data_IF_948598160368
#
_entry.id   IF_948598160368
#
_cell.length_a   1.000
_cell.length_b   1.000
_cell.length_c   1.000
_cell.angle_alpha   90.00
_cell.angle_beta   90.00
_cell.angle_gamma   90.00
#
_symmetry.space_group_name_H-M   'P 1'
#
loop_
_entity.id
_entity.type
_entity.pdbx_description
1 polymer ?
#
# COMPACT_ATOMS: atom_id res chain seq x y z
N UNK A 1 42.80 37.63 -22.96
CA UNK A 1 43.07 36.32 -22.02
C UNK A 1 41.61 35.57 -22.39
N UNK A 2 42.13 34.56 -22.84
CA UNK A 2 40.76 33.88 -23.24
C UNK A 2 40.37 33.33 -22.03
N UNK A 3 39.12 33.45 -21.77
CA UNK A 3 38.06 32.35 -20.61
C UNK A 3 37.83 31.00 -21.59
N UNK A 4 38.98 29.97 -21.02
CA UNK A 4 38.37 28.34 -21.24
C UNK A 4 37.02 28.25 -20.77
N UNK A 5 36.27 27.73 -21.71
CA UNK A 5 34.81 27.23 -21.74
C UNK A 5 34.62 25.94 -20.88
N UNK A 6 34.49 25.88 -19.62
CA UNK A 6 34.25 24.47 -18.79
C UNK A 6 33.17 23.91 -19.30
N UNK A 7 33.71 23.12 -20.16
CA UNK A 7 32.92 22.30 -20.61
C UNK A 7 31.98 21.48 -19.61
N UNK A 8 30.75 21.64 -19.88
CA UNK A 8 29.44 21.26 -18.97
C UNK A 8 29.55 19.73 -18.81
N UNK A 9 30.22 18.61 -18.04
CA UNK A 9 30.06 17.32 -18.42
C UNK A 9 28.53 17.59 -18.04
N UNK A 10 27.82 16.53 -19.39
CA UNK A 10 26.73 15.80 -19.06
C UNK A 10 26.66 14.97 -17.63
N UNK A 11 25.68 14.84 -16.66
CA UNK A 11 26.11 13.79 -15.81
C UNK A 11 25.51 12.10 -17.05
N UNK A 12 26.72 11.43 -16.60
CA UNK A 12 26.26 10.18 -17.39
C UNK A 12 25.14 9.65 -17.22
N UNK A 13 24.23 9.06 -18.56
CA UNK A 13 22.66 9.16 -18.62
C UNK A 13 22.95 7.79 -17.96
N UNK A 14 22.59 7.04 -16.65
CA UNK A 14 22.37 6.01 -16.39
C UNK A 14 21.30 5.74 -14.85
N UNK A 15 21.37 4.23 -14.86
CA UNK A 15 20.51 3.79 -14.03
C UNK A 15 20.74 4.74 -12.02
N UNK A 16 22.20 4.69 -11.83
CA UNK A 16 22.57 5.71 -10.99
C UNK A 16 22.27 7.30 -10.86
N UNK A 17 22.37 7.78 -11.80
CA UNK A 17 22.12 9.26 -12.04
C UNK A 17 20.13 9.37 -12.17
N UNK A 18 19.72 8.09 -12.54
CA UNK A 18 18.30 8.39 -12.58
C UNK A 18 17.81 8.19 -10.76
N UNK A 19 18.28 7.30 -10.11
CA UNK A 19 18.29 6.97 -8.74
C UNK A 19 18.85 8.00 -7.92
N UNK A 20 19.87 8.81 -8.06
CA UNK A 20 20.31 9.41 -7.38
C UNK A 20 19.53 11.12 -7.62
N UNK A 21 19.17 11.35 -8.28
CA UNK A 21 17.52 12.31 -8.45
C UNK A 21 16.40 12.32 -7.28
N UNK A 22 16.59 13.64 -7.41
CA UNK A 22 14.74 13.04 -6.88
C UNK A 22 13.55 13.18 -6.88
N UNK A 23 13.48 13.55 -8.68
CA UNK A 23 12.50 13.42 -9.53
C UNK A 23 12.75 11.44 -9.33
N UNK A 24 13.77 11.20 -9.98
CA UNK A 24 13.65 9.44 -10.15
C UNK A 24 13.46 9.01 -8.94
N UNK A 25 13.66 9.10 -7.71
CA UNK A 25 13.09 8.35 -6.76
C UNK A 25 11.55 8.74 -7.07
N UNK A 26 10.98 9.95 -6.85
CA UNK A 26 9.34 10.26 -7.26
C UNK A 26 8.88 9.60 -7.99
N UNK A 27 9.56 8.94 -9.01
CA UNK A 27 8.57 8.48 -10.13
C UNK A 27 9.09 6.99 -9.90
N UNK A 28 10.44 6.35 -9.30
CA UNK A 28 9.67 4.84 -8.90
C UNK A 28 8.80 4.58 -7.16
N UNK A 29 8.71 5.88 -7.07
CA UNK A 29 7.46 5.93 -5.77
C UNK A 29 6.26 5.81 -6.54
N UNK A 30 6.05 6.22 -7.48
CA UNK A 30 5.06 6.73 -7.99
C UNK A 30 4.25 5.41 -8.96
N UNK A 31 5.49 4.47 -9.25
CA UNK A 31 5.18 3.63 -10.24
C UNK A 31 5.07 2.12 -9.00
N UNK A 32 5.67 2.35 -8.12
CA UNK A 32 5.75 1.40 -7.06
C UNK A 32 4.43 1.57 -6.44
N UNK A 33 4.10 2.44 -6.00
CA UNK A 33 2.67 3.16 -5.33
C UNK A 33 0.92 2.37 -6.21
N UNK A 34 1.76 2.68 -7.51
CA UNK A 34 0.69 2.54 -8.67
C UNK A 34 0.41 0.70 -8.69
N UNK A 35 1.38 -0.32 -8.39
CA UNK A 35 1.36 -1.71 -8.02
C UNK A 35 0.90 -1.91 -6.61
N UNK A 36 1.19 -1.15 -5.90
CA UNK A 36 0.96 -1.65 -4.76
C UNK A 36 -0.72 -1.24 -4.55
N UNK A 37 -1.06 0.17 -5.10
CA UNK A 37 -2.52 0.22 -5.17
C UNK A 37 -3.42 -0.49 -6.06
N UNK A 38 -3.02 -1.17 -6.61
CA UNK A 38 -3.81 -2.03 -7.61
C UNK A 38 -3.76 -3.70 -6.79
N UNK A 39 -3.04 -3.81 -6.32
CA UNK A 39 -2.54 -4.80 -5.29
C UNK A 39 -4.04 -4.80 -4.59
N UNK A 40 -3.76 -3.93 -2.89
CA UNK A 40 -5.15 -3.68 -2.43
C UNK A 40 -6.35 -3.72 -2.93
N UNK A 41 -6.85 -3.04 -4.39
CA UNK A 41 -7.67 -2.87 -4.97
C UNK A 41 -8.13 -4.44 -4.89
N UNK A 42 -7.42 -5.24 -5.42
CA UNK A 42 -7.62 -7.13 -5.59
C UNK A 42 -7.28 -8.17 -4.63
N UNK A 43 -6.93 -7.28 -3.90
CA UNK A 43 -6.97 -7.83 -2.51
C UNK A 43 -8.09 -7.58 -1.44
N UNK A 44 -8.64 -6.25 -1.15
CA UNK A 44 -10.06 -6.70 -0.91
C UNK A 44 -11.24 -6.86 -1.62
N UNK A 45 -11.32 -7.04 -3.04
CA UNK A 45 -12.14 -7.96 -3.53
C UNK A 45 -11.74 -9.77 -3.40
N UNK A 46 -10.75 -10.38 -3.23
CA UNK A 46 -11.04 -11.10 -2.69
C UNK A 46 -11.39 -11.41 -1.53
N UNK A 47 -11.00 -10.53 -0.55
CA UNK A 47 -11.84 -10.54 0.67
C UNK A 47 -12.92 -10.20 1.04
N UNK A 48 -13.75 -9.76 0.30
CA UNK A 48 -15.18 -9.35 -0.07
C UNK A 48 -15.95 -10.32 -0.13
N UNK A 49 -15.58 -11.66 -0.67
CA UNK A 49 -16.00 -13.18 -0.98
C UNK A 49 -16.08 -13.66 0.52
N UNK A 50 -15.83 -12.99 1.65
CA UNK A 50 -16.11 -13.56 2.61
C UNK A 50 -17.88 -13.53 2.83
N UNK A 51 -18.36 -12.56 2.43
CA UNK A 51 -19.74 -11.87 2.19
C UNK A 51 -20.32 -13.43 1.68
N UNK A 52 -20.02 -14.11 0.68
CA UNK A 52 -20.69 -14.94 -0.33
C UNK A 52 -20.61 -16.55 0.47
N UNK A 53 -19.79 -16.71 1.72
CA UNK A 53 -19.45 -17.66 2.08
C UNK A 53 -18.04 -18.35 2.33
N UNK A 54 -18.19 -19.24 2.90
CA UNK A 54 -16.48 -19.96 3.08
C UNK A 54 -16.23 -20.92 1.79
N UNK A 55 -17.10 -21.10 0.85
CA UNK A 55 -16.49 -21.70 -0.56
C UNK A 55 -16.31 -20.72 -1.52
N UNK A 56 -16.86 -19.73 -1.40
CA UNK A 56 -16.12 -18.39 -2.27
C UNK A 56 -14.87 -18.16 -1.81
N UNK A 57 -14.78 -17.06 -0.78
CA UNK A 57 -13.14 -16.90 -0.10
C UNK A 57 -12.11 -18.39 0.44
N UNK A 58 -12.75 -19.67 0.14
CA UNK A 58 -11.35 -20.30 0.34
C UNK A 58 -11.80 -21.28 -1.32
N UNK A 59 -12.64 -20.80 -2.04
CA UNK A 59 -12.59 -21.08 -3.59
C UNK A 59 -11.76 -20.01 -4.33
N UNK A 60 -11.65 -18.70 -3.77
CA UNK A 60 -10.61 -17.63 -4.16
C UNK A 60 -9.20 -18.48 -3.71
N UNK A 61 -9.02 -18.46 -2.82
CA UNK A 61 -7.49 -19.06 -2.22
C UNK A 61 -7.15 -19.94 -3.49
N UNK A 62 -7.67 -21.48 -4.02
CA UNK A 62 -7.58 -21.84 -4.71
C UNK A 62 -7.17 -21.30 -6.26
N UNK A 63 -8.31 -20.98 -6.38
CA UNK A 63 -8.31 -19.50 -7.81
C UNK A 63 -6.97 -19.26 -8.61
N UNK A 64 -6.67 -18.70 -6.83
CA UNK A 64 -5.30 -17.99 -6.60
C UNK A 64 -4.06 -18.75 -6.89
N UNK A 65 -4.07 -20.08 -6.98
CA UNK A 65 -2.77 -20.99 -6.92
C UNK A 65 -2.82 -21.39 -8.39
N UNK A 66 -3.78 -22.16 -8.81
CA UNK A 66 -4.31 -22.58 -10.36
C UNK A 66 -4.40 -21.43 -11.25
N UNK A 67 -4.39 -20.21 -10.97
CA UNK A 67 -4.15 -19.37 -11.85
C UNK A 67 -3.07 -19.30 -12.77
N UNK A 68 -3.40 -19.16 -14.12
CA UNK A 68 -2.54 -19.46 -15.16
C UNK A 68 -2.12 -21.03 -15.94
N UNK A 69 -2.74 -21.93 -15.45
CA UNK A 69 -2.51 -23.44 -15.67
C UNK A 69 -3.24 -23.73 -17.06
N UNK A 70 -3.10 -24.19 -17.83
CA UNK A 70 -1.55 -25.03 -17.43
C UNK A 70 -0.37 -24.33 -18.01
N UNK A 71 -0.42 -23.23 -18.60
CA UNK A 71 0.90 -22.73 -19.10
C UNK A 71 1.97 -21.88 -17.67
N UNK A 72 1.24 -22.11 -16.98
CA UNK A 72 2.38 -22.31 -15.23
C UNK A 72 1.68 -23.15 -14.66
N UNK A 73 2.76 -23.79 -13.69
CA UNK A 73 2.52 -24.41 -12.48
C UNK A 73 1.61 -24.31 -11.44
N UNK A 74 0.98 -24.98 -10.26
CA UNK A 74 0.62 -24.42 -9.42
C UNK A 74 1.63 -23.93 -8.26
N UNK A 75 0.16 -22.27 -8.05
CA UNK A 75 1.00 -21.34 -7.39
C UNK A 75 2.20 -20.63 -8.53
N UNK A 76 2.57 -21.03 -9.44
CA UNK A 76 3.72 -19.84 -9.95
C UNK A 76 3.29 -18.63 -10.36
N UNK A 77 1.94 -18.71 -10.98
CA UNK A 77 1.70 -16.66 -11.29
C UNK A 77 1.55 -15.94 -9.82
N UNK A 78 1.25 -17.10 -8.73
CA UNK A 78 0.97 -16.33 -7.59
C UNK A 78 2.42 -15.80 -6.88
N UNK A 79 3.31 -16.66 -6.95
CA UNK A 79 4.47 -16.19 -6.43
C UNK A 79 5.37 -15.35 -6.96
N UNK A 80 5.31 -15.36 -8.54
CA UNK A 80 5.36 -13.83 -9.71
C UNK A 80 4.84 -12.81 -9.05
N UNK A 81 3.67 -12.84 -8.84
CA UNK A 81 2.86 -11.69 -8.16
C UNK A 81 3.07 -11.26 -6.65
N UNK A 82 3.48 -12.09 -6.00
CA UNK A 82 4.56 -12.27 -4.53
C UNK A 82 5.88 -11.39 -4.56
N UNK A 83 6.73 -11.66 -5.84
CA UNK A 83 8.11 -11.22 -6.09
C UNK A 83 7.65 -10.03 -6.15
N UNK A 84 7.02 -9.16 -7.34
CA UNK A 84 6.77 -8.08 -7.64
C UNK A 84 6.31 -7.02 -6.59
N UNK A 85 5.25 -7.77 -5.79
CA UNK A 85 5.17 -6.94 -4.56
C UNK A 85 5.74 -6.57 -3.51
N UNK A 86 6.78 -7.89 -3.16
CA UNK A 86 7.85 -7.60 -2.07
C UNK A 86 9.39 -6.18 -2.56
N UNK A 87 9.38 -6.79 -4.29
CA UNK A 87 10.09 -5.65 -4.68
C UNK A 87 9.45 -4.56 -4.63
N UNK A 88 8.06 -4.31 -5.46
CA UNK A 88 7.80 -2.92 -5.37
C UNK A 88 7.65 -2.02 -3.68
N UNK A 89 7.09 -3.06 -2.82
CA UNK A 89 7.02 -2.59 -1.13
C UNK A 89 8.56 -1.79 -0.87
N UNK A 90 9.54 -3.03 -1.43
CA UNK A 90 11.15 -2.22 -0.83
C UNK A 90 11.32 -0.94 -1.48
N UNK A 91 11.28 -0.90 -2.85
CA UNK A 91 11.80 0.18 -3.41
C UNK A 91 10.67 1.62 -3.05
N UNK A 92 9.22 1.62 -2.87
CA UNK A 92 8.56 2.54 -2.72
C UNK A 92 8.99 2.87 -1.04
N UNK A 93 9.12 2.05 -0.12
CA UNK A 93 9.85 2.29 1.06
C UNK A 93 11.39 2.72 1.07
N UNK A 94 12.33 2.73 0.43
CA UNK A 94 13.31 3.61 0.32
C UNK A 94 13.27 4.73 -0.26
N UNK A 95 12.43 4.59 -1.55
CA UNK A 95 12.46 5.88 -2.58
C UNK A 95 11.91 7.18 -1.10
N UNK A 96 10.96 6.16 -0.62
CA UNK A 96 9.95 7.30 0.57
C UNK A 96 11.31 7.73 1.95
N UNK A 97 11.65 6.96 2.63
CA UNK A 97 12.90 7.01 3.36
C UNK A 97 13.71 8.50 2.78
N UNK A 98 14.73 8.02 1.66
CA UNK A 98 15.65 8.67 0.62
C UNK A 98 15.23 10.18 0.65
N UNK A 99 13.43 10.19 -0.07
CA UNK A 99 12.93 11.65 -0.09
C UNK A 99 12.77 12.30 1.29
N UNK A 100 12.17 11.58 2.13
CA UNK A 100 12.34 12.60 3.53
C UNK A 100 12.99 12.72 3.88
N UNK A 101 14.41 11.73 4.13
CA UNK A 101 15.79 12.83 4.50
C UNK A 101 16.38 13.43 4.08
N UNK A 102 16.10 13.44 2.53
CA UNK A 102 16.60 14.43 1.37
C UNK A 102 15.72 16.17 2.10
N UNK A 103 14.52 15.78 2.28
CA UNK A 103 13.09 16.99 2.37
C UNK A 103 14.10 17.31 3.87
N UNK A 104 14.15 16.85 4.94
CA UNK A 104 14.73 17.61 6.16
C UNK A 104 16.31 18.23 6.45
N UNK A 105 17.10 17.31 5.39
CA UNK A 105 18.06 17.63 5.43
C UNK A 105 18.63 19.07 4.55
N UNK A 106 17.39 19.42 3.50
CA UNK A 106 17.31 20.56 2.82
C UNK A 106 16.62 22.01 3.52
N UNK A 107 15.60 21.68 5.09
CA UNK A 107 15.46 22.39 5.90
C UNK A 107 16.37 22.58 7.19
N UNK A 108 17.10 22.84 7.22
CA UNK A 108 18.11 23.05 8.63
C UNK A 108 17.42 24.34 9.39
N UNK A 109 16.33 25.22 9.12
CA UNK A 109 15.88 25.94 9.88
C UNK A 109 14.64 25.63 9.91
N UNK A 110 13.82 25.70 11.28
CA UNK A 110 12.27 24.97 10.88
C UNK A 110 11.36 26.83 10.65
N UNK A 111 10.49 26.52 9.84
CA UNK A 111 9.72 27.85 9.35
C UNK A 111 9.45 28.92 10.52
N UNK A 112 10.05 30.30 10.70
CA UNK A 112 9.73 31.02 11.61
C UNK A 112 8.35 31.53 11.30
N UNK A 113 7.78 31.46 10.49
CA UNK A 113 6.13 32.21 10.17
C UNK A 113 5.60 30.88 9.44
N UNK A 114 4.92 30.15 10.28
CA UNK A 114 3.73 28.92 10.11
C UNK A 114 2.47 29.90 8.81
N UNK A 115 2.76 29.36 7.53
CA UNK A 115 2.00 29.39 6.58
C UNK A 115 1.48 28.44 5.95
N UNK A 116 0.08 27.87 6.37
CA UNK A 116 -0.78 27.37 5.49
C UNK A 116 -0.68 27.03 3.93
N UNK A 117 0.76 27.25 3.42
CA UNK A 117 0.81 26.95 1.73
C UNK A 117 0.09 25.42 1.73
N UNK A 118 -1.15 25.28 1.56
CA UNK A 118 -1.24 24.04 0.91
C UNK A 118 -1.09 22.37 1.81
N UNK A 119 -1.08 22.49 2.34
CA UNK A 119 -0.33 20.97 3.44
C UNK A 119 -1.47 20.70 3.77
N UNK A 120 -2.69 19.46 3.52
CA UNK A 120 -3.43 18.71 3.86
C UNK A 120 -3.11 18.05 5.41
N UNK A 121 -4.10 17.41 5.79
CA UNK A 121 -4.18 16.89 7.41
C UNK A 121 -3.19 15.68 6.64
N UNK A 122 -3.63 14.67 5.86
CA UNK A 122 -2.77 13.32 5.84
C UNK A 122 -1.53 13.22 4.60
N UNK A 123 -1.04 14.45 4.32
CA UNK A 123 0.65 14.80 3.34
C UNK A 123 1.08 15.13 4.94
N UNK A 124 0.53 15.52 5.91
CA UNK A 124 1.09 15.66 7.20
C UNK A 124 1.62 14.25 8.37
N UNK A 125 1.03 13.63 7.82
CA UNK A 125 0.71 12.60 8.60
C UNK A 125 1.40 11.06 7.69
N UNK A 126 1.73 11.54 6.31
CA UNK A 126 2.17 10.82 5.40
C UNK A 126 3.15 9.56 5.69
N UNK A 127 4.26 10.14 6.54
CA UNK A 127 5.61 9.39 7.08
C UNK A 127 4.67 8.52 7.90
N UNK A 128 4.12 8.73 9.03
CA UNK A 128 2.91 8.20 9.98
C UNK A 128 2.70 6.90 10.10
N UNK A 129 1.56 7.20 8.70
CA UNK A 129 0.80 6.23 8.14
C UNK A 129 1.54 5.51 7.05
N UNK A 130 2.42 5.92 6.67
CA UNK A 130 3.61 4.29 5.68
C UNK A 130 4.24 3.50 7.04
N UNK A 131 4.88 4.24 7.82
CA UNK A 131 5.63 3.77 9.18
C UNK A 131 4.81 2.72 9.33
N UNK A 132 3.22 2.83 9.98
CA UNK A 132 1.97 2.03 10.91
C UNK A 132 1.76 0.93 9.85
N UNK A 133 1.78 1.09 8.08
CA UNK A 133 1.65 0.29 7.08
C UNK A 133 2.77 -0.80 7.26
N UNK A 134 3.90 -0.48 7.65
CA UNK A 134 4.98 -1.13 6.94
C UNK A 134 4.83 -2.54 8.23
N UNK A 135 4.26 -1.57 9.47
CA UNK A 135 4.54 -2.74 10.46
C UNK A 135 3.67 -3.49 10.61
N UNK A 136 2.07 -2.88 9.95
CA UNK A 136 0.93 -3.60 10.37
C UNK A 136 1.46 -4.68 8.93
N UNK A 137 1.95 -4.94 7.75
CA UNK A 137 2.04 -5.57 6.70
C UNK A 137 2.60 -6.77 7.31
N UNK A 138 3.95 -6.34 7.69
CA UNK A 138 4.87 -8.06 8.73
C UNK A 138 3.95 -8.42 9.34
N UNK A 139 2.82 -7.45 10.61
CA UNK A 139 2.30 -8.38 11.39
C UNK A 139 0.68 -8.96 10.39
N UNK A 140 0.44 -8.46 9.45
CA UNK A 140 -0.79 -9.13 8.08
C UNK A 140 -0.46 -10.39 7.97
N UNK A 141 1.43 -10.34 7.43
CA UNK A 141 1.38 -11.42 7.05
C UNK A 141 2.05 -12.62 7.93
N UNK A 142 2.72 -12.42 8.62
CA UNK A 142 2.38 -13.12 10.08
C UNK A 142 1.46 -13.86 10.92
N UNK A 143 0.33 -12.96 10.62
CA UNK A 143 -0.58 -13.32 11.33
C UNK A 143 -1.73 -14.56 9.82
N UNK A 144 -2.28 -13.77 8.84
CA UNK A 144 -3.23 -14.37 8.11
C UNK A 144 -2.50 -14.84 7.11
N UNK A 145 -1.18 -14.82 6.82
CA UNK A 145 -0.47 -15.74 5.55
C UNK A 145 0.57 -16.86 5.72
N UNK A 146 1.11 -16.88 7.03
CA UNK A 146 2.11 -18.00 7.78
C UNK A 146 1.26 -18.07 9.20
N UNK A 147 0.21 -17.65 9.74
CA UNK A 147 -0.28 -18.58 10.75
C UNK A 147 0.74 -18.56 11.78
N UNK A 148 1.84 -17.87 12.01
CA UNK A 148 2.27 -17.91 12.73
C UNK A 148 2.15 -16.76 14.30
N UNK A 149 1.66 -15.52 14.24
CA UNK A 149 1.22 -15.08 14.87
C UNK A 149 -0.42 -14.94 15.07
N UNK A 150 -1.07 -15.90 14.30
CA UNK A 150 -2.77 -16.55 14.83
C UNK A 150 -2.68 -16.85 15.98
N UNK A 151 -3.98 -16.35 16.66
CA UNK A 151 -4.07 -16.37 17.87
C UNK A 151 -5.34 -17.90 17.95
N UNK A 152 -4.55 -19.06 18.18
CA UNK A 152 -5.35 -20.06 18.54
C UNK A 152 -5.73 -20.22 19.49
N UNK A 153 -6.49 -19.25 20.20
CA UNK A 153 -7.30 -18.86 21.28
C UNK A 153 -9.10 -19.11 20.85
N UNK A 154 -9.51 -18.94 19.74
CA UNK A 154 -10.44 -19.45 19.31
C UNK A 154 -10.52 -20.56 18.63
N UNK A 155 -10.10 -20.44 16.96
CA UNK A 155 -9.22 -21.55 16.37
C UNK A 155 -8.24 -21.83 16.42
N UNK A 156 -7.31 -22.92 16.02
CA UNK A 156 -6.10 -22.98 15.31
C UNK A 156 -6.06 -22.44 13.86
N UNK A 157 -4.90 -21.88 13.38
CA UNK A 157 -4.49 -21.81 12.15
C UNK A 157 -4.73 -23.00 11.01
N UNK A 158 -5.22 -22.71 10.18
CA UNK A 158 -5.49 -23.65 8.97
C UNK A 158 -5.21 -22.87 7.34
N UNK A 159 -4.32 -23.57 6.95
CA UNK A 159 -3.47 -23.37 5.44
C UNK A 159 -4.79 -23.46 4.36
N UNK A 160 -5.38 -22.68 3.77
CA UNK A 160 -6.53 -23.04 2.71
C UNK A 160 -7.77 -22.47 3.16
N UNK A 161 -7.53 -22.45 4.28
CA UNK A 161 -9.13 -22.33 4.98
C UNK A 161 -8.98 -21.18 5.55
N UNK A 162 -9.50 -19.85 4.30
CA UNK A 162 -9.54 -18.48 4.82
C UNK A 162 -10.60 -18.05 5.60
N UNK A 163 -11.66 -18.79 5.53
CA UNK A 163 -13.08 -18.53 6.13
C UNK A 163 -12.84 -18.48 7.95
N UNK A 164 -12.28 -19.49 7.90
CA UNK A 164 -12.16 -20.31 9.33
C UNK A 164 -11.25 -19.35 9.94
N UNK A 165 -10.14 -18.92 9.39
CA UNK A 165 -8.74 -17.81 10.20
C UNK A 165 -9.78 -16.38 10.59
N UNK A 166 -9.73 -16.07 9.56
CA UNK A 166 -10.86 -14.44 9.86
C UNK A 166 -11.66 -14.74 10.68
N UNK A 167 -12.31 -15.67 10.53
CA UNK A 167 -13.50 -15.78 11.95
C UNK A 167 -12.53 -15.78 13.22
N UNK A 168 -11.50 -16.56 13.14
CA UNK A 168 -10.57 -16.79 14.77
C UNK A 168 -9.93 -15.07 15.01
N UNK A 169 -9.51 -14.28 13.81
CA UNK A 169 -9.36 -13.37 14.24
C UNK A 169 -9.94 -12.35 14.57
N UNK A 170 -10.76 -12.27 13.82
CA UNK A 170 -12.27 -10.98 14.30
C UNK A 170 -13.15 -11.15 15.43
N UNK A 171 -12.78 -12.32 15.90
CA UNK A 171 -13.68 -12.73 17.04
C UNK A 171 -13.43 -11.90 18.24
N UNK A 172 -11.49 -11.74 18.04
CA UNK A 172 -10.88 -11.28 19.12
C UNK A 172 -10.95 -9.38 19.30
N UNK A 173 -11.47 -8.89 19.89
CA UNK A 173 -11.67 -7.44 19.76
C UNK A 173 -10.87 -6.69 19.51
N UNK A 174 -9.41 -6.95 19.70
CA UNK A 174 -7.93 -6.20 19.96
C UNK A 174 -7.23 -6.28 18.85
N UNK A 175 -7.67 -7.78 17.80
CA UNK A 175 -7.04 -7.63 16.88
C UNK A 175 -7.98 -6.95 15.51
N UNK A 176 -9.22 -7.33 15.90
CA UNK A 176 -10.57 -6.07 15.48
C UNK A 176 -9.80 -4.70 15.01
N UNK A 177 -9.44 -4.52 16.03
CA UNK A 177 -9.25 -2.50 16.31
C UNK A 177 -8.02 -2.51 15.65
N UNK A 178 -6.58 -3.66 15.53
CA UNK A 178 -5.34 -3.20 15.18
C UNK A 178 -5.79 -3.18 13.84
N UNK A 179 -6.61 -4.08 12.77
CA UNK A 179 -7.01 -4.08 11.38
C UNK A 179 -7.49 -2.83 10.81
N UNK A 180 -8.72 -2.37 12.17
CA UNK A 180 -9.20 -1.36 11.96
C UNK A 180 -8.76 0.04 11.99
N UNK A 181 -7.59 0.51 12.94
CA UNK A 181 -6.77 1.28 12.84
C UNK A 181 -5.59 1.11 11.56
N UNK A 182 -5.36 -0.15 10.90
CA UNK A 182 -4.51 -0.32 9.49
C UNK A 182 -5.43 0.36 8.30
N UNK A 183 -6.72 -0.37 8.03
CA UNK A 183 -7.64 0.55 7.32
C UNK A 183 -7.73 1.72 7.24
N UNK A 184 -7.38 2.21 8.15
CA UNK A 184 -7.54 4.20 8.40
C UNK A 184 -6.49 4.26 8.02
N UNK A 185 -5.45 3.87 8.56
CA UNK A 185 -4.18 4.23 7.92
C UNK A 185 -3.51 4.04 6.60
N UNK A 186 -4.71 3.47 6.12
CA UNK A 186 -4.50 3.30 4.18
C UNK A 186 -5.01 3.75 3.78
N UNK A 187 -6.15 4.58 4.36
CA UNK A 187 -7.02 5.34 3.75
C UNK A 187 -6.37 6.66 4.07
N UNK A 188 -6.18 7.09 5.43
CA UNK A 188 -4.99 8.72 4.96
C UNK A 188 -4.12 8.64 4.07
N UNK A 189 -3.11 7.22 3.96
CA UNK A 189 -2.37 7.64 2.92
C UNK A 189 -2.57 7.43 1.37
N UNK A 190 -3.48 6.57 1.11
CA UNK A 190 -4.08 6.43 -0.44
C UNK A 190 -4.73 7.92 -0.82
N UNK A 191 -5.59 8.69 0.29
CA UNK A 191 -5.89 9.82 -0.24
C UNK A 191 -5.19 10.61 -0.50
N UNK A 192 -3.57 10.65 0.12
CA UNK A 192 -2.94 12.02 -0.95
C UNK A 192 -1.65 11.17 -1.60
N UNK A 193 -1.40 9.71 -1.34
CA UNK A 193 -0.91 9.07 -2.64
C UNK A 193 -1.37 9.03 -4.02
N UNK A 194 -2.69 8.56 -3.73
CA UNK A 194 -3.54 8.47 -5.40
C UNK A 194 -3.47 9.86 -6.14
N UNK A 195 -3.61 11.27 -5.47
CA UNK A 195 -3.50 12.52 -6.16
C UNK A 195 -2.22 13.00 -6.20
N UNK A 196 -1.32 12.21 -5.09
CA UNK A 196 0.57 12.83 -5.31
C UNK A 196 0.91 11.74 -6.83
N UNK A 197 0.59 10.40 -7.12
CA UNK A 197 1.02 9.63 -7.71
C UNK A 197 0.22 10.24 -9.32
N UNK A 198 -0.90 10.53 -9.34
CA UNK A 198 -0.68 11.34 -10.82
C UNK A 198 -0.43 12.17 -11.00
N UNK A 199 -0.61 13.36 -10.17
CA UNK A 199 0.83 14.45 -10.76
C UNK A 199 2.37 14.13 -10.75
N UNK A 200 3.00 12.67 -10.37
CA UNK A 200 4.29 12.54 -10.87
C UNK A 200 4.22 11.75 -11.89
N UNK A 201 3.45 11.07 -12.52
CA UNK A 201 3.05 10.36 -13.81
C UNK A 201 2.42 11.21 -15.08
N UNK A 202 2.26 12.73 -14.48
CA UNK A 202 2.33 13.42 -15.96
C UNK A 202 0.06 13.46 -16.08
N UNK A 203 -0.51 12.72 -14.92
CA UNK A 203 -1.91 12.54 -15.60
C UNK A 203 -2.63 14.29 -14.81
N UNK A 204 -2.06 14.86 -14.36
CA UNK A 204 -2.97 15.61 -13.84
C UNK A 204 -2.79 17.20 -14.76
N UNK A 205 -3.72 18.06 -15.70
CA UNK A 205 -3.94 19.35 -15.94
C UNK A 205 -5.04 19.96 -15.43
N UNK A 206 -5.12 21.34 -15.51
CA UNK A 206 -6.09 21.91 -14.60
C UNK A 206 -7.58 21.32 -14.44
N UNK A 207 -8.54 20.85 -15.44
CA UNK A 207 -9.03 20.22 -15.72
C UNK A 207 -9.34 18.26 -15.07
N UNK A 208 -8.32 17.85 -15.37
CA UNK A 208 -8.19 16.55 -15.02
C UNK A 208 -8.17 16.61 -13.47
N UNK A 209 -7.31 17.70 -12.53
CA UNK A 209 -6.78 17.97 -11.41
C UNK A 209 -8.54 17.84 -10.13
N UNK A 210 -9.34 18.06 -11.15
CA UNK A 210 -10.74 17.96 -10.30
C UNK A 210 -10.91 15.91 -10.24
N UNK A 211 -10.66 15.46 -11.14
CA UNK A 211 -10.89 14.26 -11.60
C UNK A 211 -10.49 13.38 -10.46
N UNK A 212 -8.58 13.20 -10.83
CA UNK A 212 -8.07 12.82 -9.67
C UNK A 212 -8.20 12.70 -8.28
N UNK A 213 -8.64 14.29 -7.71
CA UNK A 213 -8.94 14.11 -6.12
C UNK A 213 -10.26 13.44 -5.75
N UNK A 214 -11.26 13.48 -6.55
CA UNK A 214 -12.71 13.04 -6.37
C UNK A 214 -12.00 11.43 -6.53
N UNK A 215 -11.29 11.06 -7.50
CA UNK A 215 -10.77 9.76 -7.53
C UNK A 215 -10.12 9.39 -6.35
N UNK A 216 -8.90 10.01 -5.40
CA UNK A 216 -8.40 9.94 -4.29
C UNK A 216 -9.46 9.67 -3.12
N UNK A 217 -10.42 10.61 -2.67
CA UNK A 217 -11.50 10.61 -2.31
C UNK A 217 -11.97 8.85 -2.25
N UNK A 218 -12.80 8.72 -3.28
CA UNK A 218 -13.43 7.35 -3.27
C UNK A 218 -12.77 6.44 -3.45
N UNK A 219 -11.51 6.11 -3.93
CA UNK A 219 -10.30 5.13 -3.66
C UNK A 219 -10.56 4.84 -2.03
N UNK A 220 -9.71 6.44 -1.87
CA UNK A 220 -9.51 6.01 -0.07
C UNK A 220 -11.00 5.25 0.78
N UNK A 221 -11.88 6.15 0.46
CA UNK A 221 -13.13 6.01 1.10
C UNK A 221 -13.71 4.21 0.76
N UNK A 222 -13.91 3.81 -0.10
CA UNK A 222 -14.08 2.34 -0.57
C UNK A 222 -12.94 1.32 0.14
N UNK A 223 -11.85 1.43 0.08
CA UNK A 223 -11.04 0.59 0.02
C UNK A 223 -11.01 0.60 2.30
N UNK A 224 -11.25 1.92 2.65
CA UNK A 224 -10.98 2.00 4.31
C UNK A 224 -12.65 1.05 4.43
N UNK A 225 -13.57 1.67 4.19
CA UNK A 225 -15.26 1.18 4.18
C UNK A 225 -15.06 -0.25 4.33
N UNK A 226 -14.40 -0.90 2.57
CA UNK A 226 -14.45 -2.32 2.77
C UNK A 226 -13.78 -3.16 3.58
N UNK A 227 -12.32 -2.72 4.06
CA UNK A 227 -11.48 -3.28 4.80
C UNK A 227 -11.96 -3.32 6.41
N UNK A 228 -12.71 -2.27 6.74
CA UNK A 228 -13.22 -2.03 8.25
C UNK A 228 -14.26 -2.60 8.14
N UNK A 229 -15.91 -3.03 7.25
CA UNK A 229 -16.61 -3.96 7.21
C UNK A 229 -15.79 -5.55 7.53
N UNK A 230 -15.26 -5.87 7.34
CA UNK A 230 -14.92 -7.09 7.43
C UNK A 230 -14.85 -7.79 9.16
N UNK A 231 -13.71 -7.01 9.71
CA UNK A 231 -13.71 -7.23 11.09
C UNK A 231 -14.96 -6.76 11.71
N UNK A 232 -15.91 -5.90 11.42
CA UNK A 232 -16.70 -5.65 12.33
C UNK A 232 -18.24 -6.29 11.93
N UNK A 233 -18.25 -7.06 11.21
CA UNK A 233 -19.68 -7.74 10.99
C UNK A 233 -19.01 -9.49 11.61
N UNK A 234 -17.73 -9.33 11.55
CA UNK A 234 -17.41 -10.89 12.35
C UNK A 234 -17.49 -10.56 13.61
N UNK A 235 -16.83 -9.79 14.40
CA UNK A 235 -17.07 -9.11 15.61
C UNK A 235 -18.21 -8.60 16.13
N UNK A 236 -19.34 -8.35 15.31
CA UNK A 236 -21.03 -8.27 16.33
C UNK A 236 -21.66 -9.91 15.40
N UNK A 237 -21.01 -10.69 15.05
CA UNK A 237 -21.82 -11.93 15.03
C UNK A 237 -22.68 -12.07 13.94
N UNK A 238 -22.93 -10.94 12.84
CA UNK A 238 -23.31 -10.94 11.78
C UNK A 238 -23.08 -12.01 10.27
N UNK A 239 -21.82 -12.81 10.84
CA UNK A 239 -21.06 -13.49 10.07
C UNK A 239 -20.45 -14.94 10.92
N UNK A 240 -20.77 -16.25 10.77
CA UNK A 240 -20.08 -17.26 11.75
C UNK A 240 -20.39 -18.20 10.70
#
# INVERSE_FOLDING_TARGET
MARAARARRHPAGGVRAFWSSSTGKKLVMATTGAILFGYVVLHLYGNLKLFAGPRAINGWWVFLRIAGEPAFGYAEVLWIVRIVLLLALSLHVTAAYQLTRRDRAARPVHYTLWHSAGSTYASRTMGWSGLFLLLFIIYHIADLTLGTLHPATIVSYREGDVYRNLLGDFQLWYIAVIYIAAALALGLHLYHAVWSMAQTLGLTYPHSSRAWRKAALFFSLALTIGNITIPVVILTGMVH
#
